data_IF_121952038590
#
_entry.id   IF_121952038590
#
_cell.length_a   1.000
_cell.length_b   1.000
_cell.length_c   1.000
_cell.angle_alpha   90.00
_cell.angle_beta   90.00
_cell.angle_gamma   90.00
#
_symmetry.space_group_name_H-M   'P 1'
#
loop_
_entity.id
_entity.type
_entity.pdbx_description
1 polymer ?
#
# COMPACT_ATOMS: atom_id res chain seq x y z
N UNK A 1 22.24 -11.54 -9.07
CA UNK A 1 21.07 -11.47 -8.03
C UNK A 1 21.35 -12.57 -7.13
N UNK A 2 21.15 -12.15 -6.05
CA UNK A 2 22.03 -13.28 -4.64
C UNK A 2 20.45 -14.35 -4.16
N UNK A 3 20.96 -15.46 -3.69
CA UNK A 3 19.84 -16.18 -3.92
C UNK A 3 18.74 -16.06 -2.76
N UNK A 4 18.75 -15.21 -2.16
CA UNK A 4 18.50 -14.49 -1.36
C UNK A 4 17.36 -13.31 -1.55
N UNK A 5 17.48 -12.27 -2.22
CA UNK A 5 16.51 -11.95 -3.18
C UNK A 5 15.73 -12.08 -4.15
N UNK A 6 16.19 -13.78 -4.86
CA UNK A 6 15.21 -14.29 -5.39
C UNK A 6 13.97 -15.00 -4.31
N UNK A 7 14.59 -15.29 -2.94
CA UNK A 7 13.33 -16.29 -2.24
C UNK A 7 12.20 -14.97 -2.12
N UNK A 8 13.09 -13.65 -1.94
CA UNK A 8 11.74 -12.75 -1.68
C UNK A 8 11.12 -11.93 -2.91
N UNK A 9 11.72 -12.60 -3.90
CA UNK A 9 10.77 -11.88 -5.60
C UNK A 9 9.54 -13.07 -5.57
N UNK A 10 9.94 -14.50 -5.30
CA UNK A 10 8.89 -15.86 -5.86
C UNK A 10 8.17 -15.20 -4.26
N UNK A 11 8.96 -14.95 -3.01
CA UNK A 11 7.77 -14.98 -1.53
C UNK A 11 6.89 -14.04 -2.08
N UNK A 12 6.97 -12.73 -2.43
CA UNK A 12 6.05 -11.69 -2.69
C UNK A 12 4.57 -12.53 -3.94
N UNK A 13 5.21 -13.18 -4.50
CA UNK A 13 4.22 -13.01 -5.95
C UNK A 13 3.46 -14.41 -4.83
N UNK A 14 4.01 -15.31 -4.41
CA UNK A 14 3.45 -16.21 -3.85
C UNK A 14 2.64 -15.78 -2.70
N UNK A 15 2.74 -15.23 -1.78
CA UNK A 15 1.76 -14.40 -1.13
C UNK A 15 1.18 -13.32 -1.35
N UNK A 16 1.16 -12.62 -2.20
CA UNK A 16 0.08 -11.89 -3.25
C UNK A 16 -1.24 -12.73 -3.70
N UNK A 17 -0.72 -14.15 -4.31
CA UNK A 17 -1.43 -15.05 -5.10
C UNK A 17 -2.55 -15.93 -4.31
N UNK A 18 -1.94 -16.21 -3.29
CA UNK A 18 -2.26 -17.25 -2.20
C UNK A 18 -2.59 -16.73 -0.61
N UNK A 19 -2.18 -15.46 -0.68
CA UNK A 19 -2.24 -15.15 0.98
C UNK A 19 -1.34 -15.43 2.29
N UNK A 20 -0.88 -14.85 2.64
CA UNK A 20 0.36 -14.95 3.18
C UNK A 20 0.09 -15.63 4.50
N UNK A 21 -1.45 -16.42 5.54
CA UNK A 21 -1.92 -17.12 6.16
C UNK A 21 -1.56 -18.70 5.36
N UNK A 22 -1.69 -18.68 4.42
CA UNK A 22 -1.95 -20.08 3.94
C UNK A 22 -0.41 -20.84 3.02
N UNK A 23 0.52 -19.67 2.59
CA UNK A 23 2.03 -20.04 2.40
C UNK A 23 2.59 -20.02 3.38
N UNK A 24 3.64 -21.63 3.24
CA UNK A 24 4.41 -22.02 4.02
C UNK A 24 5.92 -21.93 3.52
N UNK A 25 7.23 -21.75 4.50
CA UNK A 25 8.09 -22.38 4.17
C UNK A 25 8.00 -23.47 3.33
N UNK A 26 7.95 -24.30 3.52
CA UNK A 26 7.88 -25.25 2.60
C UNK A 26 7.71 -25.11 1.11
N UNK A 27 6.42 -24.32 0.54
CA UNK A 27 5.95 -23.54 -0.69
C UNK A 27 6.67 -23.19 -1.09
N UNK A 28 7.25 -22.05 -0.13
CA UNK A 28 8.44 -21.26 -0.50
C UNK A 28 9.93 -21.90 -1.24
N UNK A 29 10.21 -23.20 -0.59
CA UNK A 29 11.36 -23.99 -1.21
C UNK A 29 11.16 -24.66 -2.48
N UNK A 30 9.83 -25.15 -2.33
CA UNK A 30 9.62 -25.89 -3.54
C UNK A 30 8.88 -25.04 -4.75
N UNK A 31 8.40 -23.89 -4.49
CA UNK A 31 8.27 -23.07 -5.67
C UNK A 31 9.77 -22.66 -6.23
N UNK A 32 10.58 -22.37 -5.18
CA UNK A 32 12.20 -21.92 -5.68
C UNK A 32 12.94 -23.36 -6.57
N UNK A 33 12.27 -24.18 -6.60
CA UNK A 33 13.01 -25.69 -6.79
C UNK A 33 14.56 -25.62 -5.75
N UNK A 34 14.31 -24.97 -4.63
CA UNK A 34 15.17 -25.47 -3.83
C UNK A 34 14.71 -26.24 -2.38
N UNK A 35 16.05 -27.00 -1.77
CA UNK A 35 15.93 -27.63 -0.10
C UNK A 35 15.23 -27.08 0.88
N UNK A 36 14.19 -26.95 1.61
CA UNK A 36 14.03 -26.25 2.82
C UNK A 36 15.12 -26.41 3.43
N UNK A 37 16.34 -26.80 3.57
CA UNK A 37 17.17 -26.42 4.21
C UNK A 37 17.95 -25.57 3.62
N UNK A 38 17.98 -25.20 2.43
CA UNK A 38 18.61 -24.31 1.66
C UNK A 38 18.10 -22.94 1.76
N UNK A 39 16.40 -23.18 1.75
CA UNK A 39 15.59 -21.99 2.12
C UNK A 39 16.23 -21.55 3.70
N UNK A 40 16.44 -22.52 4.74
CA UNK A 40 16.36 -22.05 6.02
C UNK A 40 17.99 -21.58 6.26
N UNK A 41 18.92 -21.85 5.29
CA UNK A 41 20.23 -20.70 5.28
C UNK A 41 20.16 -19.33 5.23
N UNK A 42 19.15 -18.88 4.27
CA UNK A 42 18.76 -17.91 4.10
C UNK A 42 17.77 -16.93 5.17
N UNK A 43 16.52 -17.59 5.14
CA UNK A 43 15.82 -17.19 5.97
C UNK A 43 14.88 -18.30 7.13
N UNK A 44 15.35 -17.84 8.53
CA UNK A 44 15.09 -18.94 9.69
C UNK A 44 13.20 -18.85 9.81
N UNK A 45 12.48 -19.20 8.58
CA UNK A 45 11.23 -19.25 8.52
C UNK A 45 10.55 -18.13 7.90
N UNK A 46 9.63 -18.06 7.45
CA UNK A 46 8.09 -17.27 6.68
C UNK A 46 8.30 -15.95 7.44
N UNK A 47 8.42 -16.10 8.87
CA UNK A 47 8.08 -14.93 9.61
C UNK A 47 9.32 -13.56 8.99
N UNK A 48 10.49 -14.56 8.75
CA UNK A 48 11.96 -13.51 8.82
C UNK A 48 11.56 -12.55 6.83
N UNK A 49 11.37 -13.58 6.18
CA UNK A 49 10.83 -12.98 4.72
C UNK A 49 9.60 -12.03 4.62
N UNK A 50 8.30 -12.31 5.61
CA UNK A 50 7.65 -11.06 5.52
C UNK A 50 8.00 -10.11 5.97
N UNK A 51 9.03 -9.96 7.50
CA UNK A 51 9.26 -9.12 8.21
C UNK A 51 10.19 -8.14 6.94
N UNK A 52 10.96 -8.95 6.20
CA UNK A 52 11.94 -8.02 5.37
C UNK A 52 10.97 -7.71 3.48
N UNK A 53 10.49 -8.32 3.67
CA UNK A 53 9.16 -8.04 2.31
C UNK A 53 8.74 -6.89 3.45
N UNK A 54 8.36 -6.50 4.52
CA UNK A 54 7.56 -5.54 5.10
C UNK A 54 8.63 -4.00 5.14
N UNK A 55 9.85 -4.38 5.24
CA UNK A 55 10.92 -3.56 5.46
C UNK A 55 10.72 -3.32 4.63
N UNK A 56 10.70 -3.43 2.93
CA UNK A 56 10.91 -3.09 1.87
C UNK A 56 9.49 -2.52 1.51
N UNK A 57 8.67 -2.64 1.78
CA UNK A 57 7.16 -1.92 1.59
C UNK A 57 7.09 -0.77 2.13
N UNK A 58 7.35 -0.49 3.61
CA UNK A 58 8.16 -0.25 4.48
C UNK A 58 8.47 1.66 3.77
N UNK A 59 9.66 1.61 3.90
CA UNK A 59 10.72 2.30 2.84
C UNK A 59 10.31 2.65 1.65
N UNK A 60 9.51 1.33 0.61
CA UNK A 60 9.14 2.43 -0.29
C UNK A 60 7.58 3.82 -0.32
N UNK A 61 7.11 3.23 0.54
CA UNK A 61 6.06 3.75 1.13
C UNK A 61 6.26 5.59 1.52
N UNK A 62 7.43 5.29 2.87
CA UNK A 62 8.09 6.35 3.11
C UNK A 62 8.65 7.46 2.49
N UNK A 63 9.21 6.64 1.12
CA UNK A 63 9.80 7.80 0.25
C UNK A 63 9.23 8.53 -0.77
N UNK A 64 7.35 7.41 -1.18
CA UNK A 64 6.70 8.07 -1.84
C UNK A 64 6.11 9.25 -0.93
N UNK A 65 5.71 8.94 0.32
CA UNK A 65 4.82 9.98 1.09
C UNK A 65 6.30 11.71 1.37
N UNK A 66 7.52 11.11 1.34
CA UNK A 66 8.06 12.15 1.14
C UNK A 66 8.10 13.31 0.03
N UNK A 67 8.57 12.07 -0.97
CA UNK A 67 8.38 12.84 -2.70
C UNK A 67 7.25 13.70 -2.63
N UNK A 68 5.84 12.91 -2.35
CA UNK A 68 4.45 13.95 -2.33
C UNK A 68 4.34 15.35 -1.42
N UNK A 69 4.70 15.21 -0.19
CA UNK A 69 4.55 16.28 0.30
C UNK A 69 5.52 17.19 -0.27
N UNK A 70 6.41 16.63 -0.52
CA UNK A 70 8.12 17.73 -1.30
C UNK A 70 7.10 18.96 -2.86
N UNK A 71 7.09 17.55 -3.29
CA UNK A 71 6.66 18.00 -4.66
C UNK A 71 4.96 18.47 -4.96
N UNK A 72 3.76 17.88 -4.08
CA UNK A 72 2.65 18.63 -4.26
C UNK A 72 2.13 20.26 -4.37
N UNK A 73 2.72 20.62 -3.00
CA UNK A 73 2.60 21.78 -2.43
C UNK A 73 1.11 22.25 -2.86
N UNK A 74 0.55 22.05 -2.45
CA UNK A 74 -1.26 22.33 -2.81
C UNK A 74 -1.79 21.62 -4.16
N UNK A 75 -0.71 21.63 -4.97
CA UNK A 75 -1.43 21.13 -6.40
C UNK A 75 -2.15 20.28 -6.40
N UNK A 76 -3.30 20.10 -6.46
CA UNK A 76 -4.14 19.02 -6.70
C UNK A 76 -3.73 17.45 -7.78
N UNK A 77 -2.99 17.81 -8.78
CA UNK A 77 -2.82 17.27 -10.03
C UNK A 77 -1.13 16.48 -9.68
N UNK A 78 -0.38 16.97 -9.04
CA UNK A 78 1.05 16.36 -8.39
C UNK A 78 0.46 15.47 -7.46
N UNK A 79 -1.07 15.95 -6.63
CA UNK A 79 -0.66 14.85 -5.12
C UNK A 79 -1.60 13.88 -5.84
N UNK A 80 -2.11 13.79 -6.85
CA UNK A 80 -2.94 12.84 -7.69
C UNK A 80 -1.83 11.76 -8.27
N UNK A 81 -0.91 12.44 -9.09
CA UNK A 81 0.38 11.76 -9.76
C UNK A 81 1.10 11.13 -8.22
N UNK A 82 1.29 11.73 -6.94
CA UNK A 82 2.28 11.69 -5.98
C UNK A 82 1.32 9.93 -5.29
N UNK A 83 -0.09 10.03 -5.22
CA UNK A 83 -0.77 8.87 -4.31
C UNK A 83 -1.02 7.81 -5.16
N UNK A 84 -1.02 8.11 -6.95
CA UNK A 84 -1.07 6.94 -7.68
C UNK A 84 0.55 5.69 -7.48
N UNK A 85 1.65 6.85 -7.10
CA UNK A 85 2.74 5.67 -6.67
C UNK A 85 2.69 5.22 -5.63
N UNK A 86 2.00 5.50 -4.22
CA UNK A 86 1.40 5.09 -3.25
C UNK A 86 0.78 4.02 -3.23
N UNK A 87 -0.72 4.00 -4.46
CA UNK A 87 -1.17 2.91 -4.79
C UNK A 87 -0.40 1.82 -5.41
N UNK A 88 0.30 2.50 -6.52
CA UNK A 88 1.12 1.16 -7.00
C UNK A 88 2.11 0.30 -6.09
N UNK A 89 2.76 0.90 -4.96
CA UNK A 89 3.52 0.14 -3.87
C UNK A 89 2.23 -0.57 -3.12
N UNK A 90 1.47 -0.17 -2.54
CA UNK A 90 0.12 -1.04 -1.90
C UNK A 90 0.31 -2.00 -2.70
N UNK A 91 -0.01 -2.15 -4.04
CA UNK A 91 -0.77 -3.63 -5.13
C UNK A 91 0.25 -4.16 -4.97
N UNK A 92 1.67 -3.94 -5.34
CA UNK A 92 3.18 -4.70 -5.20
C UNK A 92 2.70 -5.13 -4.37
N UNK A 93 2.46 -4.77 -3.02
CA UNK A 93 2.71 -5.52 -1.97
C UNK A 93 1.27 -5.61 -1.01
N UNK A 94 -0.09 -6.32 -2.13
CA UNK A 94 -1.40 -6.33 -1.78
C UNK A 94 -1.24 -7.85 -0.70
N UNK A 95 -0.66 -8.69 -0.39
CA UNK A 95 -1.20 -9.37 1.10
C UNK A 95 -0.90 -8.92 1.90
N UNK A 96 0.20 -7.54 1.95
CA UNK A 96 0.20 -6.70 3.00
C UNK A 96 -1.46 -5.64 3.44
N UNK A 97 -1.51 -4.86 2.33
CA UNK A 97 -2.00 -4.14 2.42
C UNK A 97 -3.71 -4.61 2.58
N UNK A 98 -3.97 -5.37 2.22
CA UNK A 98 -5.15 -6.10 1.89
C UNK A 98 -5.59 -6.74 3.45
N UNK A 99 -4.51 -7.90 3.99
CA UNK A 99 -4.52 -7.74 5.13
C UNK A 99 -3.87 -7.17 6.54
N UNK A 100 -3.90 -6.29 6.35
CA UNK A 100 -2.71 -4.97 7.52
C UNK A 100 -3.76 -5.87 9.01
N UNK A 101 -4.74 -5.75 9.28
CA UNK A 101 -4.83 -6.75 10.53
C UNK A 101 -4.41 -7.73 11.32
N UNK A 102 -4.61 -8.74 9.87
CA UNK A 102 -4.28 -10.31 10.06
C UNK A 102 -2.46 -10.02 10.11
N UNK A 103 -1.58 -9.24 9.84
CA UNK A 103 -0.41 -9.02 9.97
C UNK A 103 0.11 -8.22 10.90
N UNK A 104 -0.92 -7.28 11.70
CA UNK A 104 -0.61 -6.47 12.78
C UNK A 104 -0.82 -7.66 13.64
N UNK A 105 -1.71 -8.72 13.88
CA UNK A 105 -2.08 -9.39 14.80
C UNK A 105 -1.09 -10.74 14.94
N UNK A 106 -0.48 -11.11 13.81
CA UNK A 106 0.17 -12.53 13.73
C UNK A 106 1.69 -11.58 14.11
N UNK A 107 2.07 -10.84 13.56
CA UNK A 107 3.41 -10.32 13.38
C UNK A 107 3.96 -9.08 14.90
N UNK A 108 3.80 -9.63 15.83
CA UNK A 108 4.50 -8.96 17.23
C UNK A 108 5.39 -7.99 16.82
N UNK A 109 6.53 -8.19 15.84
CA UNK A 109 7.85 -7.22 15.85
C UNK A 109 7.17 -6.21 14.80
N UNK A 110 6.12 -6.47 13.91
CA UNK A 110 5.93 -5.37 13.27
C UNK A 110 5.02 -4.83 13.36
N UNK A 111 4.24 -4.32 14.57
CA UNK A 111 2.38 -4.09 15.42
C UNK A 111 3.40 -2.53 15.46
N UNK A 112 4.18 -2.36 15.60
CA UNK A 112 4.77 -0.81 15.94
C UNK A 112 4.55 -0.20 14.35
N UNK A 113 5.38 -0.71 13.93
CA UNK A 113 5.88 -0.04 12.63
C UNK A 113 4.65 -0.01 11.54
N UNK A 114 3.51 -1.09 11.84
CA UNK A 114 2.48 -0.77 11.06
C UNK A 114 1.44 0.14 11.67
N UNK A 115 1.20 0.62 12.71
CA UNK A 115 0.74 1.71 13.12
C UNK A 115 0.93 2.77 13.41
N UNK A 116 2.27 3.03 13.42
CA UNK A 116 2.92 4.33 12.72
C UNK A 116 3.28 4.59 11.53
N UNK A 117 3.38 3.63 10.33
CA UNK A 117 3.16 3.71 8.87
C UNK A 117 1.74 4.56 8.43
N UNK A 118 0.53 3.93 8.89
CA UNK A 118 -0.71 4.03 8.83
C UNK A 118 -0.95 5.66 9.47
N UNK A 119 -0.43 5.40 10.84
CA UNK A 119 -0.57 7.29 11.28
C UNK A 119 0.08 8.33 10.57
N UNK A 120 1.66 8.12 9.62
CA UNK A 120 2.06 9.03 9.11
C UNK A 120 1.03 9.26 7.79
N UNK A 121 0.94 7.98 7.07
CA UNK A 121 -0.48 8.22 5.71
C UNK A 121 -1.17 8.46 6.03
N UNK A 122 -2.04 8.29 7.40
CA UNK A 122 -3.36 9.26 7.32
C UNK A 122 -2.68 10.95 7.64
N UNK A 123 -2.03 11.49 8.55
CA UNK A 123 -1.61 12.69 8.42
C UNK A 123 -0.91 13.72 7.25
N UNK A 124 -0.65 12.72 6.20
CA UNK A 124 -0.31 12.98 4.87
C UNK A 124 -1.66 13.51 4.39
N UNK A 125 -2.38 12.69 3.94
CA UNK A 125 -3.55 12.77 3.01
C UNK A 125 -4.27 13.92 3.85
N UNK A 126 -4.54 13.75 5.16
CA UNK A 126 -4.99 15.15 6.05
C UNK A 126 -3.92 16.81 5.42
N UNK A 127 -3.32 16.40 5.85
CA UNK A 127 -2.52 17.75 5.34
C UNK A 127 -2.38 18.40 3.88
N UNK A 128 -2.32 17.17 2.81
CA UNK A 128 -2.06 17.58 1.42
C UNK A 128 -3.58 18.11 1.05
N UNK A 129 -4.77 17.33 1.31
CA UNK A 129 -5.86 17.76 1.34
C UNK A 129 -6.53 18.81 1.94
N UNK A 130 -5.61 19.61 2.93
CA UNK A 130 -6.37 20.49 3.56
C UNK A 130 -5.36 21.80 3.10
N UNK A 131 -4.14 21.32 2.43
CA UNK A 131 -3.17 22.45 1.44
C UNK A 131 -4.21 22.95 0.33
N UNK A 132 -4.62 21.77 -0.52
CA UNK A 132 -5.11 22.36 -1.87
C UNK A 132 -6.73 22.99 -0.97
N UNK A 133 -7.57 22.43 -0.47
CA UNK A 133 -8.57 23.41 -0.12
C UNK A 133 -8.36 24.91 0.34
N UNK A 134 -7.50 24.90 0.98
CA UNK A 134 -7.06 26.30 1.30
C UNK A 134 -6.58 26.93 0.32
N UNK A 135 -5.78 26.62 -0.24
CA UNK A 135 -5.27 27.07 -1.75
C UNK A 135 -6.83 27.18 -2.93
N UNK A 136 -7.61 26.25 -2.62
CA UNK A 136 -8.99 26.33 -3.65
C UNK A 136 -9.96 27.81 -2.92
N UNK A 137 -9.63 28.34 -1.57
CA UNK A 137 -10.52 29.00 -0.81
C UNK A 137 -11.31 28.24 -0.75
N UNK A 138 -11.62 27.09 -0.28
CA UNK A 138 -12.90 26.29 -0.39
C UNK A 138 -13.04 26.39 1.49
N UNK A 139 -13.93 26.09 1.68
CA UNK A 139 -13.93 26.63 3.92
C UNK A 139 -14.32 24.98 3.83
N UNK A 140 -13.20 24.66 4.72
CA UNK A 140 -13.59 23.29 5.78
C UNK A 140 -14.48 23.35 6.53
N UNK A 141 -15.47 23.08 6.11
CA UNK A 141 -17.06 23.01 6.89
C UNK A 141 -17.59 21.63 6.57
N UNK A 142 -17.59 21.21 8.00
CA UNK A 142 -18.27 20.00 8.53
C UNK A 142 -17.57 19.06 8.57
N UNK A 143 -16.11 19.34 8.91
CA UNK A 143 -14.85 18.38 8.64
C UNK A 143 -15.01 17.60 7.10
N UNK A 144 -15.20 18.42 6.20
CA UNK A 144 -15.10 17.70 5.00
C UNK A 144 -13.70 17.28 4.78
N UNK A 145 -12.80 18.04 5.06
CA UNK A 145 -11.37 17.66 4.81
C UNK A 145 -10.35 16.68 5.68
N UNK A 146 -11.46 16.38 6.53
CA UNK A 146 -11.24 15.13 7.24
C UNK A 146 -11.81 14.07 6.71
N UNK A 147 -13.02 13.95 6.34
CA UNK A 147 -13.95 12.84 5.35
C UNK A 147 -13.07 12.56 3.97
N UNK A 148 -12.83 13.44 3.85
CA UNK A 148 -12.37 13.43 2.12
C UNK A 148 -10.42 12.67 2.40
N UNK A 149 -9.78 12.70 3.36
CA UNK A 149 -8.70 12.35 3.35
C UNK A 149 -9.02 10.72 3.66
N UNK A 150 -9.96 10.61 5.17
CA UNK A 150 -10.76 9.37 5.29
C UNK A 150 -11.03 8.37 3.94
N UNK A 151 -11.99 8.85 2.60
CA UNK A 151 -12.40 8.44 1.41
C UNK A 151 -10.95 7.94 0.72
N UNK A 152 -9.80 9.10 0.66
CA UNK A 152 -8.49 8.71 0.04
C UNK A 152 -7.95 7.53 0.59
N UNK A 153 -7.77 7.24 1.93
CA UNK A 153 -7.60 6.49 2.61
C UNK A 153 -7.98 5.03 1.77
N UNK A 154 -9.20 5.12 2.83
CA UNK A 154 -10.24 3.95 1.78
C UNK A 154 -10.31 3.27 0.27
N UNK A 155 -9.63 4.26 -0.27
CA UNK A 155 -9.47 4.39 -1.96
C UNK A 155 -7.96 3.93 -2.10
N UNK A 156 -7.29 4.16 -1.59
CA UNK A 156 -5.91 3.60 -1.34
C UNK A 156 -5.68 2.00 -1.01
N UNK A 157 -6.16 1.60 -0.30
CA UNK A 157 -5.97 0.61 0.40
C UNK A 157 -7.21 -0.32 0.47
N UNK A 158 -7.96 -0.31 -0.37
CA UNK A 158 -9.14 -1.28 -0.73
C UNK A 158 -9.47 -1.12 -2.57
N UNK A 159 -8.41 -0.53 -2.93
CA UNK A 159 -8.23 -0.43 -4.53
C UNK A 159 -8.61 -2.20 -4.83
N UNK A 160 -8.89 -2.72 -6.04
CA UNK A 160 -8.64 -3.97 -6.79
C UNK A 160 -9.03 -5.05 -5.42
N UNK A 161 -9.59 -4.82 -4.63
CA UNK A 161 -10.12 -5.63 -3.48
C UNK A 161 -11.10 -6.84 -3.90
N UNK A 162 -12.20 -6.70 -4.56
CA UNK A 162 -13.09 -7.25 -4.89
C UNK A 162 -13.33 -7.01 -6.50
N UNK A 163 -12.24 -6.86 -7.27
CA UNK A 163 -12.65 -6.97 -8.97
C UNK A 163 -12.92 -7.89 -9.38
N UNK A 164 -11.74 -9.26 -8.95
CA UNK A 164 -12.27 -10.53 -9.20
C UNK A 164 -13.35 -10.86 -8.75
N UNK A 165 -14.51 -10.58 -7.94
CA UNK A 165 -15.38 -11.21 -6.98
C UNK A 165 -16.51 -10.27 -7.82
N UNK A 166 -15.82 -9.41 -8.71
CA UNK A 166 -17.80 -8.76 -9.37
C UNK A 166 -17.86 -9.02 -10.49
N UNK A 167 -18.46 -10.10 -11.02
CA UNK A 167 -17.92 -10.70 -12.44
C UNK A 167 -19.06 -9.93 -13.73
N UNK A 168 -19.96 -8.58 -12.96
CA UNK A 168 -21.24 -7.88 -13.47
C UNK A 168 -20.57 -6.87 -14.38
N UNK A 169 -19.35 -6.44 -13.63
CA UNK A 169 -18.52 -5.13 -13.78
C UNK A 169 -18.15 -5.11 -15.21
N UNK A 170 -18.69 -4.34 -16.33
CA UNK A 170 -18.11 -4.03 -17.43
C UNK A 170 -17.40 -3.19 -17.89
N UNK A 171 -16.70 -2.60 -16.74
CA UNK A 171 -15.96 -1.60 -17.38
C UNK A 171 -14.81 -1.39 -15.71
N UNK A 172 -13.47 -1.93 -15.99
CA UNK A 172 -12.20 -1.96 -15.32
C UNK A 172 -11.87 -0.61 -15.49
N UNK A 173 -11.91 0.12 -13.95
CA UNK A 173 -11.07 1.40 -13.91
C UNK A 173 -10.09 1.85 -13.06
N UNK A 174 -9.26 2.23 -13.62
CA UNK A 174 -7.77 2.64 -12.88
C UNK A 174 -7.72 3.30 -11.78
N UNK A 175 -7.31 2.99 -10.67
CA UNK A 175 -6.90 3.88 -9.09
C UNK A 175 -6.87 5.11 -9.50
N UNK A 176 -5.97 5.72 -10.74
CA UNK A 176 -5.98 7.09 -10.99
C UNK A 176 -7.43 7.56 -11.22
N UNK A 177 -8.33 7.29 -12.22
CA UNK A 177 -9.60 7.86 -11.83
C UNK A 177 -10.50 7.70 -10.61
N UNK A 178 -10.25 6.97 -10.26
CA UNK A 178 -10.70 6.49 -8.60
C UNK A 178 -10.31 7.83 -7.64
N UNK A 179 -8.85 7.80 -7.85
CA UNK A 179 -8.24 9.09 -7.29
C UNK A 179 -8.77 10.81 -7.51
N UNK A 180 -8.80 10.87 -8.87
CA UNK A 180 -8.91 12.07 -9.46
C UNK A 180 -10.49 12.22 -9.27
N UNK A 181 -11.50 11.46 -9.20
CA UNK A 181 -13.05 11.85 -8.63
C UNK A 181 -12.63 12.50 -7.30
N UNK A 182 -11.92 12.45 -6.29
CA UNK A 182 -11.95 12.96 -4.65
C UNK A 182 -11.26 14.52 -5.33
N UNK A 183 -10.52 14.44 -6.45
CA UNK A 183 -9.83 16.02 -6.55
C UNK A 183 -10.65 16.99 -7.38
N UNK A 184 -11.65 16.32 -8.02
CA UNK A 184 -12.66 17.13 -8.95
C UNK A 184 -12.83 18.33 -9.01
N UNK A 185 -13.51 18.52 -7.91
CA UNK A 185 -13.39 19.87 -7.38
C UNK A 185 -12.42 20.90 -7.62
N UNK A 186 -11.10 20.44 -7.37
CA UNK A 186 -9.90 21.29 -6.87
C UNK A 186 -9.09 21.11 -8.65
N UNK A 187 -10.00 20.64 -9.18
CA UNK A 187 -9.10 20.34 -11.03
C UNK A 187 -9.28 21.55 -11.87
N UNK A 188 -10.29 21.97 -11.66
CA UNK A 188 -11.08 22.75 -12.76
C UNK A 188 -10.75 24.34 -12.39
N UNK A 189 -9.91 24.94 -13.47
CA UNK A 189 -9.80 26.43 -13.01
C UNK A 189 -10.88 27.28 -13.32
#
# INVERSE_FOLDING_TARGET
MRTRDLILDVALVLLNERGESVVTSVDLAHEMNISPGNLYYHFKGKEQVVEELYAQFHARVLVALQQITAQARGNPKETLAGLTVVSDILQQFRFISQDLRGIHKRYVSLRDAIAKLLSLLYQTLSSLVKLIMDKAQVADSSSASEMLADNLLYTLISYGSYDDLITTKKTQTSIEEHLYLHFLPFLED
#
